data_IF_699702605086
#
_entry.id   IF_699702605086
#
_cell.length_a   1.000
_cell.length_b   1.000
_cell.length_c   1.000
_cell.angle_alpha   90.00
_cell.angle_beta   90.00
_cell.angle_gamma   90.00
#
_symmetry.space_group_name_H-M   'P 1'
#
loop_
_entity.id
_entity.type
_entity.pdbx_description
1 polymer ?
#
# COMPACT_ATOMS: atom_id res chain seq x y z
N UNK A 1 0.40 -18.38 16.04
CA UNK A 1 0.56 -18.41 14.49
C UNK A 1 1.44 -17.38 14.36
N UNK A 2 2.03 -17.83 12.96
CA UNK A 2 3.55 -16.51 12.51
C UNK A 2 2.12 -16.28 11.09
N UNK A 3 2.62 -14.87 10.67
CA UNK A 3 1.97 -14.46 9.66
C UNK A 3 2.68 -15.39 8.31
N UNK A 4 1.95 -15.86 7.34
CA UNK A 4 2.18 -16.00 5.99
C UNK A 4 3.10 -14.96 5.28
N UNK A 5 3.94 -15.26 4.50
CA UNK A 5 4.47 -13.98 3.99
C UNK A 5 3.63 -13.09 2.93
N UNK A 6 2.48 -13.95 2.46
CA UNK A 6 1.81 -13.24 1.37
C UNK A 6 0.63 -12.11 2.56
N UNK A 7 0.47 -12.76 3.59
CA UNK A 7 -0.26 -11.52 4.42
C UNK A 7 0.54 -10.88 4.84
N UNK A 8 1.87 -11.16 4.84
CA UNK A 8 2.91 -9.63 5.58
C UNK A 8 3.15 -8.81 4.60
N UNK A 9 2.75 -9.37 3.37
CA UNK A 9 2.52 -8.30 2.10
C UNK A 9 1.44 -7.43 2.05
N UNK A 10 0.39 -8.41 1.98
CA UNK A 10 -1.23 -7.26 2.39
C UNK A 10 -0.95 -6.42 3.03
N UNK A 11 -0.29 -6.61 4.55
CA UNK A 11 -0.21 -5.60 5.42
C UNK A 11 0.77 -4.38 4.90
N UNK A 12 2.08 -4.88 4.46
CA UNK A 12 2.85 -3.67 3.87
C UNK A 12 2.54 -2.98 3.27
N UNK A 13 1.27 -3.72 1.82
CA UNK A 13 0.88 -2.85 0.76
C UNK A 13 -0.54 -1.77 1.51
N UNK A 14 -1.22 -2.34 2.43
CA UNK A 14 -2.13 -1.90 3.06
C UNK A 14 -1.67 -0.55 3.80
N UNK A 15 -0.56 -1.04 4.61
CA UNK A 15 -0.03 0.05 5.43
C UNK A 15 0.85 1.34 4.41
N UNK A 16 1.42 1.05 3.70
CA UNK A 16 2.17 1.95 2.27
C UNK A 16 1.36 2.74 1.81
N UNK A 17 -0.23 2.03 1.38
CA UNK A 17 -1.40 3.14 0.51
C UNK A 17 -1.58 4.09 1.50
N UNK A 18 -1.97 4.10 2.74
CA UNK A 18 -2.68 4.63 3.90
C UNK A 18 -1.52 5.86 3.76
N UNK A 19 0.22 5.50 4.54
CA UNK A 19 1.18 6.34 4.56
C UNK A 19 1.47 7.36 3.45
N UNK A 20 0.84 6.61 2.12
CA UNK A 20 0.89 7.50 0.74
C UNK A 20 -0.13 8.72 1.14
N UNK A 21 -1.27 8.56 0.84
CA UNK A 21 -2.05 9.01 1.11
C UNK A 21 -2.23 10.52 2.23
N UNK A 22 -1.66 10.09 3.15
CA UNK A 22 -1.55 10.89 4.47
C UNK A 22 -0.35 11.94 3.91
N UNK A 23 0.60 11.39 3.24
CA UNK A 23 1.66 12.43 2.46
C UNK A 23 1.37 13.04 1.40
N UNK A 24 0.07 12.59 0.55
CA UNK A 24 -0.12 12.94 0.04
C UNK A 24 -0.96 14.30 -0.16
N UNK A 25 -1.85 14.46 0.99
CA UNK A 25 -2.36 14.94 2.01
C UNK A 25 -1.97 16.37 2.60
N UNK A 26 -0.61 15.84 2.78
CA UNK A 26 0.48 17.07 3.49
C UNK A 26 1.59 17.80 2.60
N UNK A 27 1.19 17.67 1.22
CA UNK A 27 1.92 18.34 0.22
C UNK A 27 3.81 17.47 0.58
N UNK A 28 3.83 16.32 1.09
CA UNK A 28 4.93 16.04 1.61
C UNK A 28 5.82 14.60 0.80
N UNK A 29 5.06 14.47 -0.45
CA UNK A 29 5.58 13.36 -1.43
C UNK A 29 6.36 13.96 -2.07
N UNK A 30 8.05 13.36 -2.19
CA UNK A 30 8.70 13.69 -3.69
C UNK A 30 7.99 14.05 -4.48
N UNK A 31 8.38 14.87 -6.05
CA UNK A 31 7.88 15.14 -6.83
C UNK A 31 7.47 14.06 -7.52
N UNK A 32 6.93 13.48 -9.05
CA UNK A 32 7.00 12.11 -9.33
C UNK A 32 6.79 10.67 -8.90
N UNK A 33 6.41 11.07 -7.36
CA UNK A 33 6.68 10.01 -6.56
C UNK A 33 4.89 9.29 -7.09
N UNK A 34 4.52 8.12 -7.18
CA UNK A 34 3.77 7.35 -7.75
C UNK A 34 3.04 6.42 -6.81
N UNK A 35 2.28 5.60 -6.45
CA UNK A 35 1.62 4.93 -5.31
C UNK A 35 2.40 3.39 -5.54
N UNK A 36 2.57 2.74 -6.72
CA UNK A 36 3.47 1.69 -7.14
C UNK A 36 4.70 2.12 -6.92
N UNK A 37 5.37 2.87 -6.96
CA UNK A 37 7.04 3.69 -6.42
C UNK A 37 7.15 3.56 -5.24
N UNK A 38 6.42 3.91 -4.36
CA UNK A 38 5.99 4.22 -2.94
C UNK A 38 6.33 2.60 -2.34
N UNK A 39 5.07 2.20 -2.79
CA UNK A 39 5.12 0.54 -2.76
C UNK A 39 6.17 -0.28 -2.64
N UNK A 40 6.62 -0.45 -3.93
CA UNK A 40 8.05 -1.20 -4.17
C UNK A 40 9.33 -0.20 -3.42
N UNK A 41 9.35 0.28 -2.49
CA UNK A 41 10.62 1.47 -1.82
C UNK A 41 10.06 0.54 -0.48
N UNK A 42 9.15 0.62 -0.08
CA UNK A 42 8.90 -0.19 1.58
C UNK A 42 9.10 -1.64 1.31
N UNK A 43 8.75 -2.14 0.42
CA UNK A 43 8.26 -3.72 0.55
C UNK A 43 9.95 -4.57 0.65
N UNK A 44 10.18 -5.22 1.49
CA UNK A 44 11.02 -5.60 1.86
C UNK A 44 11.64 -6.89 0.94
N UNK A 45 13.02 -7.04 0.62
CA UNK A 45 13.40 -8.04 0.00
C UNK A 45 13.36 -9.26 -0.14
N UNK A 46 13.09 -9.72 1.29
CA UNK A 46 12.79 -11.39 1.84
C UNK A 46 11.25 -11.78 1.54
N UNK A 47 10.70 -10.58 1.13
CA UNK A 47 8.96 -11.39 0.55
C UNK A 47 9.06 -10.64 -0.45
N UNK A 48 9.41 -9.63 -1.46
CA UNK A 48 9.42 -9.28 -2.62
C UNK A 48 9.00 -10.19 -3.94
N UNK A 49 9.35 -11.24 -3.74
CA UNK A 49 8.63 -12.36 -4.75
C UNK A 49 7.32 -12.77 -4.58
N UNK A 50 6.35 -12.25 -3.92
CA UNK A 50 5.05 -12.52 -3.40
C UNK A 50 4.05 -10.68 -3.55
N UNK A 51 5.14 -9.71 -4.36
CA UNK A 51 4.86 -8.42 -4.92
C UNK A 51 4.01 -8.89 -6.20
N UNK A 52 2.63 -8.86 -6.40
CA UNK A 52 2.01 -8.48 -7.90
C UNK A 52 1.65 -7.32 -7.92
N UNK A 53 1.45 -6.38 -9.01
CA UNK A 53 0.88 -5.60 -9.47
C UNK A 53 -1.11 -5.60 -9.00
N UNK A 54 -1.30 -6.78 -9.57
CA UNK A 54 -2.80 -7.02 -8.95
C UNK A 54 -3.14 -7.07 -7.94
N UNK A 55 -2.28 -7.32 -7.00
CA UNK A 55 -2.15 -7.10 -5.36
C UNK A 55 -2.22 -5.83 -5.24
N UNK A 56 -1.33 -5.25 -5.56
CA UNK A 56 -1.64 -3.60 -5.35
C UNK A 56 -2.84 -2.84 -5.45
N UNK A 57 -3.11 -2.95 -6.33
CA UNK A 57 -4.61 -2.65 -6.93
C UNK A 57 -5.53 -3.09 -6.18
N UNK A 58 -5.57 -4.42 -6.04
CA UNK A 58 -7.05 -5.18 -4.97
C UNK A 58 -6.87 -4.93 -3.96
N UNK A 59 -5.50 -4.29 -3.16
CA UNK A 59 -5.72 -3.99 -2.06
C UNK A 59 -5.77 -2.28 -1.74
N UNK A 60 -5.39 -1.47 -3.05
CA UNK A 60 -5.95 -0.23 -3.04
C UNK A 60 -7.29 0.39 -3.30
N UNK A 61 -8.01 -0.36 -3.93
CA UNK A 61 -9.09 -0.88 -4.42
C UNK A 61 -10.15 -0.83 -2.64
N UNK A 62 -9.68 -1.77 -2.19
CA UNK A 62 -10.14 -2.17 -0.63
C UNK A 62 -9.81 -1.27 0.05
N UNK A 63 -8.87 -0.93 0.27
CA UNK A 63 -8.41 -0.01 1.35
C UNK A 63 -9.46 1.50 0.93
N UNK A 64 -9.42 2.00 -0.42
CA UNK A 64 -10.10 3.13 -1.08
C UNK A 64 -11.82 3.09 -0.50
N UNK A 65 -11.88 1.89 -0.92
CA UNK A 65 -13.25 1.63 -0.28
C UNK A 65 -13.76 1.60 0.65
N UNK A 66 -12.67 1.57 2.12
CA UNK A 66 -13.27 1.48 3.19
C UNK A 66 -13.20 2.49 3.82
N UNK A 67 -12.52 3.61 3.40
CA UNK A 67 -12.14 5.27 3.53
C UNK A 67 -13.54 5.74 2.88
N UNK A 68 -13.86 5.36 1.96
CA UNK A 68 -15.05 6.31 1.00
C UNK A 68 -16.24 6.29 1.91
N UNK A 69 -16.55 4.92 2.65
CA UNK A 69 -17.97 4.57 3.22
C UNK A 69 -17.74 5.67 4.25
N UNK A 70 -16.82 7.08 5.05
CA UNK A 70 -17.14 7.84 6.07
C UNK A 70 -17.16 8.80 5.22
N UNK A 71 -18.31 9.12 4.11
CA UNK A 71 -19.00 10.64 3.88
C UNK A 71 -20.47 10.48 4.13
N UNK A 72 -21.12 10.39 4.75
CA UNK A 72 -22.87 10.60 5.78
C UNK A 72 -22.51 11.93 5.55
#
# INVERSE_FOLDING_TARGET
MTLSDKEKMVAIISNGIAVFSLLQERDSLPENTTMYDFVLKIVPEDIKSELNIDLIDEVFQYVSSAHSTQSQ
#
